data_IF_960453915330
#
_entry.id   IF_960453915330
#
_cell.length_a   1.000
_cell.length_b   1.000
_cell.length_c   1.000
_cell.angle_alpha   90.00
_cell.angle_beta   90.00
_cell.angle_gamma   90.00
#
_symmetry.space_group_name_H-M   'P 1'
#
loop_
_entity.id
_entity.type
_entity.pdbx_description
1 polymer ?
#
# COMPACT_ATOMS: atom_id res chain seq x y z
N UNK A 1 4.55 -9.57 28.36
CA UNK A 1 2.99 -9.37 26.87
C UNK A 1 4.30 -9.92 25.72
N UNK A 2 4.23 -11.05 25.54
CA UNK A 2 4.63 -11.65 23.82
C UNK A 2 4.19 -11.67 22.84
N UNK A 3 4.74 -10.59 22.42
CA UNK A 3 4.58 -10.23 21.03
C UNK A 3 5.47 -10.64 20.08
N UNK A 4 5.09 -12.14 19.49
CA UNK A 4 5.91 -12.74 18.73
C UNK A 4 6.31 -12.16 17.42
N UNK A 5 7.78 -11.44 17.35
CA UNK A 5 8.51 -11.33 16.38
C UNK A 5 9.00 -12.52 15.20
N UNK A 6 8.16 -12.77 14.51
CA UNK A 6 7.90 -13.45 13.51
C UNK A 6 9.43 -13.51 12.64
N UNK A 7 10.20 -14.95 13.22
CA UNK A 7 11.60 -15.18 12.02
C UNK A 7 11.59 -14.30 10.94
N UNK A 8 11.77 -13.15 10.54
CA UNK A 8 12.06 -12.92 8.90
C UNK A 8 13.87 -12.31 9.23
N UNK A 9 14.22 -14.00 9.25
CA UNK A 9 15.65 -13.94 8.76
C UNK A 9 15.88 -13.41 7.30
N UNK A 10 15.69 -12.24 6.80
CA UNK A 10 16.15 -11.83 5.24
C UNK A 10 17.33 -10.85 5.46
N UNK A 11 18.48 -11.35 4.94
CA UNK A 11 19.65 -10.55 4.70
C UNK A 11 19.69 -9.39 3.91
N UNK A 12 18.63 -8.35 4.39
CA UNK A 12 18.31 -7.42 3.18
C UNK A 12 17.71 -5.90 3.79
N UNK A 13 18.37 -4.68 3.47
CA UNK A 13 18.08 -3.66 4.34
C UNK A 13 16.77 -3.39 4.24
N UNK A 14 16.02 -3.76 5.37
CA UNK A 14 14.50 -3.40 5.55
C UNK A 14 14.52 -1.98 5.75
N UNK A 15 13.21 -1.35 4.99
CA UNK A 15 12.75 0.28 5.15
C UNK A 15 11.48 0.16 6.11
N UNK A 16 11.94 1.42 6.84
CA UNK A 16 11.24 1.00 8.49
C UNK A 16 9.88 2.39 7.92
N UNK A 17 8.74 2.27 8.06
CA UNK A 17 7.72 3.01 8.67
C UNK A 17 8.59 3.86 9.80
N UNK A 18 8.87 5.32 10.31
CA UNK A 18 8.78 5.91 10.72
C UNK A 18 7.03 6.64 11.92
N UNK A 19 6.00 6.18 11.26
CA UNK A 19 4.67 6.46 12.13
C UNK A 19 4.30 5.04 12.58
N UNK A 20 4.57 4.04 12.45
CA UNK A 20 4.25 2.79 13.12
C UNK A 20 5.20 1.51 12.71
N UNK A 21 6.66 2.13 12.76
CA UNK A 21 7.50 0.98 12.28
C UNK A 21 7.49 -0.22 11.79
N UNK A 22 6.41 -0.64 10.95
CA UNK A 22 6.22 -1.73 10.20
C UNK A 22 7.47 -1.74 9.12
N UNK A 23 8.20 -3.09 9.09
CA UNK A 23 9.12 -3.16 7.77
C UNK A 23 8.55 -3.60 6.36
N UNK A 24 9.40 -2.61 5.71
CA UNK A 24 8.93 -3.17 3.95
C UNK A 24 10.24 -3.07 3.51
N UNK A 25 10.07 -4.17 2.13
CA UNK A 25 10.82 -4.90 1.37
C UNK A 25 11.41 -3.75 0.30
N UNK A 26 10.82 -2.63 0.51
CA UNK A 26 11.30 -1.53 -1.01
C UNK A 26 10.99 -0.19 -0.33
N UNK A 27 11.47 1.06 -1.00
CA UNK A 27 10.54 2.48 -1.06
C UNK A 27 9.27 2.50 -1.56
N UNK A 28 8.93 1.54 -2.40
CA UNK A 28 7.60 1.80 -3.28
C UNK A 28 6.32 1.22 -1.89
N UNK A 29 6.96 0.29 -1.52
CA UNK A 29 6.13 -0.25 -0.61
C UNK A 29 5.73 0.10 0.86
N UNK A 30 6.72 1.05 0.86
CA UNK A 30 6.71 2.11 2.44
C UNK A 30 5.83 3.41 1.94
N UNK A 31 6.12 3.50 0.38
CA UNK A 31 5.22 5.16 -0.02
C UNK A 31 4.05 4.80 -0.41
N UNK A 32 3.73 3.28 -0.58
CA UNK A 32 2.04 3.13 -0.69
C UNK A 32 1.53 3.15 0.92
N UNK A 33 2.48 2.33 1.42
CA UNK A 33 1.90 2.27 2.87
C UNK A 33 1.22 3.98 3.46
N UNK A 34 2.30 4.37 3.58
CA UNK A 34 2.18 5.97 4.20
C UNK A 34 0.98 6.97 3.43
N UNK A 35 0.86 6.71 1.99
CA UNK A 35 -0.41 7.32 0.98
C UNK A 35 -1.74 6.90 1.43
N UNK A 36 -1.06 5.75 2.19
CA UNK A 36 -3.04 4.45 2.53
C UNK A 36 -3.47 4.83 3.65
N UNK A 37 -2.15 4.32 4.62
CA UNK A 37 -2.43 4.41 6.00
C UNK A 37 -2.24 5.42 7.15
N UNK A 38 -1.44 6.29 6.43
CA UNK A 38 -0.80 7.60 7.75
C UNK A 38 -1.20 8.96 6.91
N UNK A 39 -1.14 8.96 5.47
CA UNK A 39 -1.68 10.27 4.68
C UNK A 39 -3.46 10.71 5.33
N UNK A 40 -3.70 11.52 6.29
CA UNK A 40 -4.97 12.53 6.16
C UNK A 40 -4.87 13.42 5.06
N UNK A 41 -5.80 13.02 4.25
CA UNK A 41 -6.20 13.96 3.09
C UNK A 41 -5.78 14.23 1.75
N UNK A 42 -4.82 12.41 1.31
CA UNK A 42 -4.11 12.49 0.55
C UNK A 42 -5.21 12.12 -0.36
N UNK A 43 -4.91 13.34 -1.41
CA UNK A 43 -5.58 12.98 -3.52
C UNK A 43 -5.31 11.59 -3.78
N UNK A 44 -6.13 10.67 -3.20
CA UNK A 44 -6.11 9.09 -3.67
C UNK A 44 -7.01 9.18 -4.68
N UNK A 45 -6.39 8.17 -5.99
CA UNK A 45 -7.85 7.60 -7.21
C UNK A 45 -8.56 6.90 -6.96
N UNK A 46 -9.71 7.26 -6.19
CA UNK A 46 -10.64 6.65 -6.00
C UNK A 46 -11.38 5.87 -7.39
N UNK A 47 -11.76 4.89 -7.70
CA UNK A 47 -12.46 3.94 -8.22
C UNK A 47 -14.16 4.56 -8.04
N UNK A 48 -14.54 4.64 -9.08
CA UNK A 48 -15.80 5.32 -8.94
C UNK A 48 -16.74 4.00 -9.08
N UNK A 49 -16.41 2.75 -9.37
CA UNK A 49 -17.47 1.62 -9.54
C UNK A 49 -17.51 0.66 -8.34
N UNK A 50 -16.51 0.57 -7.43
CA UNK A 50 -16.48 0.20 -6.18
C UNK A 50 -15.61 0.88 -5.02
N UNK A 51 -15.67 2.28 -4.50
CA UNK A 51 -15.03 2.54 -4.09
C UNK A 51 -13.77 2.48 -3.50
N UNK A 52 -12.92 1.60 -4.31
CA UNK A 52 -11.61 1.33 -4.01
C UNK A 52 -10.15 2.71 -4.09
N UNK A 53 -9.78 2.77 -2.84
CA UNK A 53 -8.59 4.02 -3.16
C UNK A 53 -7.32 3.28 -3.94
N UNK A 54 -6.67 4.44 -4.80
CA UNK A 54 -5.72 4.18 -5.69
C UNK A 54 -4.63 4.84 -5.40
N UNK A 55 -2.95 4.90 -5.28
CA UNK A 55 -1.79 5.45 -4.72
C UNK A 55 -1.74 6.51 -5.99
N UNK A 56 -1.79 5.89 -7.43
CA UNK A 56 -1.81 6.70 -8.51
C UNK A 56 -2.61 6.20 -9.38
N UNK A 57 -3.06 7.49 -10.85
CA UNK A 57 -3.92 7.14 -11.32
C UNK A 57 -3.58 5.64 -13.01
N UNK A 58 -2.62 5.52 -12.89
CA UNK A 58 -1.78 4.04 -13.34
C UNK A 58 -2.47 2.78 -12.52
N UNK A 59 -2.30 2.73 -11.26
CA UNK A 59 -3.22 1.58 -10.83
C UNK A 59 -4.73 1.07 -10.86
N UNK A 60 -5.02 2.79 -10.81
CA UNK A 60 -7.08 3.00 -10.96
C UNK A 60 -7.08 2.30 -12.28
N UNK A 61 -6.36 3.01 -13.43
CA UNK A 61 -6.27 2.35 -14.68
C UNK A 61 -6.81 0.67 -15.14
N UNK A 62 -5.36 0.53 -14.18
CA UNK A 62 -5.41 -1.20 -14.88
C UNK A 62 -6.18 -1.89 -13.81
N UNK A 63 -6.68 -1.58 -12.61
CA UNK A 63 -7.85 -1.85 -11.81
C UNK A 63 -8.95 -2.08 -12.16
N UNK A 64 -10.18 -0.78 -12.71
CA UNK A 64 -10.57 -0.49 -14.23
C UNK A 64 -10.73 -1.46 -15.03
N UNK A 65 -9.80 -2.30 -15.89
CA UNK A 65 -9.65 -3.21 -16.91
C UNK A 65 -10.99 -4.61 -16.40
N UNK A 66 -10.86 -4.63 -14.54
CA UNK A 66 -11.57 -5.56 -14.35
C UNK A 66 -12.77 -5.76 -13.79
N UNK A 67 -13.45 -4.38 -14.04
CA UNK A 67 -14.78 -4.02 -14.42
C UNK A 67 -15.38 -3.94 -15.61
N UNK A 68 -14.59 -3.83 -17.11
CA UNK A 68 -14.76 -3.89 -18.14
C UNK A 68 -15.04 -5.57 -18.50
N UNK A 69 -13.23 -6.19 -18.38
CA UNK A 69 -13.32 -7.97 -18.45
C UNK A 69 -14.75 -8.64 -17.62
N UNK A 70 -15.82 -8.22 -17.11
CA UNK A 70 -16.74 -8.72 -16.44
C UNK A 70 -18.00 -8.09 -17.00
N UNK A 71 -18.24 -8.31 -18.37
CA UNK A 71 -19.37 -8.24 -19.48
C UNK A 71 -19.12 -8.81 -20.20
#
# INVERSE_FOLDING_TARGET
MKQHLADVKNHGFAIICEDCGKPYNSRTALKYHMSTVHKKGAEVFCCISCGKNYPSKTHLIKHMKIHMDQE
#
